data_IF_225895632783
#
_entry.id   IF_225895632783
#
_cell.length_a   1.000
_cell.length_b   1.000
_cell.length_c   1.000
_cell.angle_alpha   90.00
_cell.angle_beta   90.00
_cell.angle_gamma   90.00
#
_symmetry.space_group_name_H-M   'P 1'
#
loop_
_entity.id
_entity.type
_entity.pdbx_description
1 polymer ?
#
# COMPACT_ATOMS: atom_id res chain seq x y z
N UNK A 1 -41.17 -34.50 0.27
CA UNK A 1 -42.10 -34.21 1.05
C UNK A 1 -43.14 -34.93 1.82
N UNK A 2 -43.60 -35.46 2.94
CA UNK A 2 -44.13 -36.51 3.34
C UNK A 2 -44.99 -35.80 4.08
N UNK A 3 -46.49 -36.38 3.97
CA UNK A 3 -47.74 -36.17 5.15
C UNK A 3 -47.97 -37.63 6.19
N UNK A 4 -47.56 -37.49 7.07
CA UNK A 4 -48.27 -38.87 7.87
C UNK A 4 -49.86 -38.60 7.88
N UNK A 5 -50.47 -39.68 7.52
CA UNK A 5 -51.75 -39.61 7.57
C UNK A 5 -52.64 -39.41 8.74
N UNK A 6 -51.84 -40.34 9.55
CA UNK A 6 -52.69 -40.83 10.80
C UNK A 6 -52.71 -38.94 11.93
N UNK A 7 -51.43 -38.42 11.56
CA UNK A 7 -51.20 -37.61 13.10
C UNK A 7 -51.02 -35.78 11.69
N UNK A 8 -51.53 -36.01 10.50
CA UNK A 8 -51.64 -35.11 9.76
C UNK A 8 -50.11 -34.34 9.74
N UNK A 9 -49.31 -34.37 10.33
CA UNK A 9 -47.77 -33.94 10.31
C UNK A 9 -47.23 -34.32 8.82
N UNK A 10 -47.01 -32.53 8.28
CA UNK A 10 -46.05 -32.82 7.06
C UNK A 10 -44.74 -32.44 7.27
N UNK A 11 -43.75 -33.05 6.82
CA UNK A 11 -42.34 -33.46 6.96
C UNK A 11 -41.91 -32.80 5.50
N UNK A 12 -40.61 -32.21 5.69
CA UNK A 12 -39.91 -31.51 4.48
C UNK A 12 -38.16 -31.43 4.53
N UNK A 13 -37.67 -31.56 4.14
CA UNK A 13 -36.19 -30.92 3.88
C UNK A 13 -35.95 -30.46 2.42
N UNK A 14 -36.08 -28.93 2.42
CA UNK A 14 -35.72 -28.78 0.99
C UNK A 14 -34.50 -28.80 0.22
N UNK A 15 -34.62 -29.17 -0.93
CA UNK A 15 -33.15 -29.28 -1.53
C UNK A 15 -32.86 -27.70 -2.25
N UNK A 16 -31.33 -27.42 -2.61
CA UNK A 16 -30.79 -26.60 -3.39
C UNK A 16 -31.68 -26.16 -4.30
N UNK A 17 -32.56 -26.43 -4.67
CA UNK A 17 -33.21 -25.97 -6.43
C UNK A 17 -34.45 -25.58 -6.06
N UNK A 18 -34.71 -26.07 -4.20
CA UNK A 18 -36.40 -25.35 -3.96
C UNK A 18 -36.66 -24.08 -2.76
N UNK A 19 -35.78 -22.89 -4.01
CA UNK A 19 -35.36 -22.03 -2.89
C UNK A 19 -36.87 -21.28 -3.47
N UNK A 20 -36.68 -20.09 -2.89
CA UNK A 20 -37.62 -18.71 -3.05
C UNK A 20 -39.24 -19.52 -2.45
N UNK A 21 -40.54 -19.20 -2.89
CA UNK A 21 -41.74 -19.50 -2.66
C UNK A 21 -42.32 -20.93 -3.10
N UNK A 22 -42.56 -21.69 -1.86
CA UNK A 22 -42.88 -23.21 -2.57
C UNK A 22 -44.44 -22.96 -2.07
N UNK A 23 -45.05 -23.76 -3.16
CA UNK A 23 -47.02 -23.58 -2.57
C UNK A 23 -47.01 -25.49 -2.15
N UNK A 24 -47.48 -25.39 -0.98
CA UNK A 24 -48.02 -26.36 -0.78
C UNK A 24 -49.67 -26.53 -0.66
N UNK A 25 -49.99 -27.89 -0.93
CA UNK A 25 -51.18 -27.90 -1.18
C UNK A 25 -51.67 -29.60 -0.61
N UNK A 26 -52.61 -29.79 0.19
CA UNK A 26 -53.18 -31.17 0.78
C UNK A 26 -54.44 -31.02 0.81
N UNK A 27 -54.96 -32.11 1.01
CA UNK A 27 -56.33 -32.76 1.55
C UNK A 27 -56.71 -33.40 2.10
N UNK A 28 -57.74 -33.30 2.96
CA UNK A 28 -58.49 -34.11 4.03
C UNK A 28 -59.70 -34.65 3.26
N UNK A 29 -59.91 -35.83 4.01
CA UNK A 29 -60.88 -36.34 3.35
C UNK A 29 -61.72 -37.59 4.95
N UNK A 30 -62.62 -37.45 4.91
CA UNK A 30 -63.69 -38.64 5.52
C UNK A 30 -64.23 -39.85 4.83
N UNK A 31 -63.50 -39.80 3.49
CA UNK A 31 -64.30 -40.80 2.73
C UNK A 31 -65.30 -40.52 1.84
N UNK A 32 -66.36 -39.34 2.00
CA UNK A 32 -67.63 -38.72 2.01
C UNK A 32 -67.36 -37.15 1.51
N UNK A 33 -66.56 -36.83 1.69
CA UNK A 33 -66.25 -34.86 1.77
C UNK A 33 -64.88 -35.04 1.38
N UNK A 34 -64.49 -33.95 0.89
CA UNK A 34 -63.24 -33.67 0.97
C UNK A 34 -62.98 -32.18 1.01
N UNK A 35 -62.03 -31.50 2.08
CA UNK A 35 -61.67 -30.24 2.15
C UNK A 35 -59.74 -29.95 1.50
N UNK A 36 -59.83 -28.99 0.80
CA UNK A 36 -58.28 -28.85 0.83
C UNK A 36 -57.67 -27.46 1.17
N UNK A 37 -56.19 -27.73 1.21
CA UNK A 37 -55.93 -26.41 2.17
C UNK A 37 -54.45 -25.89 1.00
N UNK A 38 -54.42 -24.76 1.21
CA UNK A 38 -53.02 -24.42 0.64
C UNK A 38 -52.14 -23.63 1.60
N UNK A 39 -50.96 -23.35 1.66
CA UNK A 39 -50.29 -22.20 1.78
C UNK A 39 -48.85 -21.89 1.06
N UNK A 40 -48.10 -21.33 1.44
CA UNK A 40 -47.03 -21.09 0.96
C UNK A 40 -45.84 -20.81 2.10
N UNK A 41 -44.70 -21.45 1.48
CA UNK A 41 -43.30 -21.74 2.66
C UNK A 41 -42.03 -20.90 1.87
N UNK A 42 -41.36 -19.67 2.29
CA UNK A 42 -40.32 -19.26 2.04
C UNK A 42 -39.51 -19.97 2.14
N UNK A 43 -38.44 -20.51 1.24
CA UNK A 43 -37.31 -21.12 1.40
C UNK A 43 -36.22 -20.25 1.09
N UNK A 44 -35.34 -20.32 2.26
CA UNK A 44 -34.49 -19.26 2.29
C UNK A 44 -33.25 -20.28 1.97
N UNK A 45 -32.05 -19.36 1.06
CA UNK A 45 -30.38 -20.10 0.86
C UNK A 45 -29.50 -18.94 1.53
N UNK A 46 -29.06 -19.42 1.87
CA UNK A 46 -28.06 -18.48 3.30
C UNK A 46 -26.79 -17.50 2.01
N UNK A 47 -26.75 -16.53 2.30
CA UNK A 47 -25.87 -15.75 1.27
C UNK A 47 -24.35 -15.86 1.57
N UNK A 48 -23.61 -15.64 0.64
CA UNK A 48 -22.25 -16.64 0.56
C UNK A 48 -21.29 -15.21 -0.12
N UNK A 49 -20.38 -14.68 0.92
CA UNK A 49 -19.49 -14.23 0.08
C UNK A 49 -18.31 -15.03 -0.72
N UNK A 50 -18.51 -14.14 -1.39
CA UNK A 50 -17.47 -15.08 -2.98
C UNK A 50 -16.22 -14.03 -2.94
N UNK A 51 -16.03 -13.17 -2.89
CA UNK A 51 -15.03 -12.34 -2.99
C UNK A 51 -14.08 -12.54 -1.80
N UNK A 52 -12.78 -11.83 -2.49
CA UNK A 52 -11.40 -11.96 -1.28
C UNK A 52 -10.77 -10.27 -1.18
N UNK A 53 -10.65 -9.69 -0.37
CA UNK A 53 -10.23 -7.95 -0.31
C UNK A 53 -8.67 -8.12 -0.17
N UNK A 54 -8.27 -6.68 -1.03
CA UNK A 54 -6.87 -7.12 -1.31
C UNK A 54 -6.16 -7.03 0.59
N UNK A 55 -4.99 -7.49 0.44
CA UNK A 55 -4.13 -8.14 1.74
C UNK A 55 -3.72 -6.75 2.18
N UNK A 56 -3.17 -5.81 1.44
CA UNK A 56 -2.18 -4.75 1.88
C UNK A 56 -2.72 -3.19 0.92
N UNK A 57 -2.72 -1.99 2.65
CA UNK A 57 -3.31 -0.78 1.92
C UNK A 57 -1.93 -0.02 1.90
N UNK A 58 -1.78 1.45 1.54
CA UNK A 58 -1.19 2.18 1.38
C UNK A 58 -1.15 3.84 2.50
N UNK A 59 -0.48 4.09 3.21
CA UNK A 59 -1.19 5.32 3.89
C UNK A 59 -1.60 6.71 2.88
N UNK A 60 -2.47 7.20 3.37
CA UNK A 60 -2.87 8.12 2.66
C UNK A 60 -3.86 7.96 1.44
N UNK A 61 -3.36 6.61 0.63
CA UNK A 61 -4.17 6.20 -0.70
C UNK A 61 -5.67 5.23 0.13
N UNK A 62 -6.57 5.46 -0.89
CA UNK A 62 -7.62 5.06 -1.11
C UNK A 62 -7.63 3.71 -1.37
N UNK A 63 -7.83 2.50 -0.03
CA UNK A 63 -8.09 1.55 -0.29
C UNK A 63 -9.64 1.26 -0.92
N UNK A 64 -9.69 0.24 -1.59
CA UNK A 64 -11.59 0.07 -2.09
C UNK A 64 -11.62 -1.65 -2.25
N UNK A 65 -12.73 -2.22 -2.05
CA UNK A 65 -13.09 -3.44 -1.89
C UNK A 65 -14.57 -3.67 -2.16
N UNK A 66 -14.91 -4.18 -3.43
CA UNK A 66 -16.47 -4.26 -3.25
C UNK A 66 -16.84 -6.10 -3.12
N UNK A 67 -17.39 -5.90 -1.81
CA UNK A 67 -17.88 -7.32 -1.60
C UNK A 67 -18.87 -8.13 -2.77
N UNK A 68 -18.12 -9.35 -3.48
CA UNK A 68 -19.88 -10.02 -3.93
C UNK A 68 -20.20 -11.00 -3.05
N UNK A 69 -21.47 -11.33 -3.69
CA UNK A 69 -22.51 -12.17 -2.35
C UNK A 69 -22.98 -13.21 -3.70
N UNK A 70 -22.97 -14.12 -3.54
CA UNK A 70 -23.57 -15.25 -4.52
C UNK A 70 -25.25 -15.42 -3.20
N UNK A 71 -25.98 -15.40 -3.63
CA UNK A 71 -27.52 -15.67 -2.64
C UNK A 71 -28.71 -16.20 -4.33
N UNK A 72 -28.80 -17.78 -3.94
CA UNK A 72 -30.07 -18.05 -4.94
C UNK A 72 -31.59 -17.37 -4.73
N UNK A 73 -31.71 -17.19 -3.60
CA UNK A 73 -33.09 -16.49 -3.11
C UNK A 73 -33.20 -14.71 -4.40
N UNK A 74 -33.95 -14.94 -5.14
CA UNK A 74 -34.20 -13.99 -6.43
C UNK A 74 -33.99 -12.49 -6.09
N UNK A 75 -35.02 -12.27 -4.93
CA UNK A 75 -35.24 -11.09 -4.76
C UNK A 75 -34.83 -10.99 -2.73
N UNK A 76 -33.51 -11.47 -2.54
CA UNK A 76 -32.90 -11.41 -1.32
C UNK A 76 -32.32 -9.75 -1.07
N UNK A 77 -32.89 -8.86 -0.34
CA UNK A 77 -32.53 -7.82 0.35
C UNK A 77 -30.87 -7.54 1.32
N UNK A 78 -30.08 -7.37 0.38
CA UNK A 78 -28.81 -7.87 1.22
C UNK A 78 -28.55 -6.74 2.03
N UNK A 79 -28.34 -6.98 3.21
CA UNK A 79 -27.40 -5.72 4.14
C UNK A 79 -26.19 -6.13 4.19
N UNK A 80 -25.32 -5.31 4.06
CA UNK A 80 -23.72 -5.15 4.28
C UNK A 80 -23.23 -4.30 5.56
N UNK A 81 -22.55 -5.29 6.15
CA UNK A 81 -22.68 -4.31 8.12
C UNK A 81 -20.57 -4.69 8.25
N UNK A 82 -20.19 -3.08 8.81
CA UNK A 82 -18.89 -3.64 8.78
C UNK A 82 -19.51 -3.63 10.47
N UNK A 83 -18.82 -4.95 11.04
CA UNK A 83 -19.09 -5.55 12.57
C UNK A 83 -17.50 -5.27 13.19
N UNK A 84 -16.70 -4.74 12.45
CA UNK A 84 -15.14 -4.61 13.08
C UNK A 84 -13.99 -4.39 11.74
N UNK A 85 -13.31 -3.10 12.24
CA UNK A 85 -12.66 -2.68 11.04
C UNK A 85 -11.85 -1.04 11.82
N UNK A 86 -10.30 -1.04 11.12
CA UNK A 86 -9.86 0.00 11.42
C UNK A 86 -10.85 1.46 11.48
N UNK A 87 -10.33 2.60 12.52
CA UNK A 87 -10.93 3.89 11.95
C UNK A 87 -10.90 4.28 10.87
N UNK A 88 -12.03 4.76 10.15
CA UNK A 88 -12.43 5.36 9.50
C UNK A 88 -12.72 4.50 7.76
N UNK A 89 -12.61 3.07 8.27
CA UNK A 89 -13.02 2.26 7.36
C UNK A 89 -14.41 2.34 7.52
N UNK A 90 -15.60 2.46 6.27
CA UNK A 90 -16.67 2.27 5.71
C UNK A 90 -17.71 1.37 5.13
N UNK A 91 -18.24 0.48 4.58
CA UNK A 91 -19.22 0.13 3.79
C UNK A 91 -20.96 0.94 3.94
N UNK A 92 -20.73 0.94 2.58
CA UNK A 92 -22.18 0.98 2.02
C UNK A 92 -23.27 -0.11 1.71
N UNK A 93 -24.70 0.62 1.41
CA UNK A 93 -25.51 -0.63 1.26
C UNK A 93 -25.01 -1.21 0.46
N UNK A 94 -24.27 -1.29 -0.75
CA UNK A 94 -24.34 -2.02 -1.92
C UNK A 94 -22.88 -2.90 -1.48
N UNK A 95 -22.32 -3.28 -0.73
CA UNK A 95 -21.02 -3.77 -0.03
C UNK A 95 -19.61 -3.29 -0.29
N UNK A 96 -19.71 -2.00 -1.02
CA UNK A 96 -18.88 -1.32 -1.12
C UNK A 96 -17.91 -0.98 0.06
N UNK A 97 -16.52 -1.27 0.34
CA UNK A 97 -16.09 -1.12 1.36
C UNK A 97 -15.14 0.22 0.97
N UNK A 98 -14.60 1.02 1.89
CA UNK A 98 -13.85 2.19 1.56
C UNK A 98 -13.46 2.68 2.30
N UNK A 99 -11.69 3.25 2.54
CA UNK A 99 -10.64 3.46 3.89
C UNK A 99 -9.38 4.05 3.48
N UNK A 100 -9.42 5.20 4.07
CA UNK A 100 -7.79 5.58 3.74
C UNK A 100 -7.17 5.62 5.12
N UNK A 101 -5.47 4.73 5.12
CA UNK A 101 -5.08 4.89 6.23
C UNK A 101 -4.70 5.90 7.05
N UNK A 102 -4.19 6.02 7.93
CA UNK A 102 -3.47 6.85 8.83
C UNK A 102 -2.23 6.22 8.88
N UNK A 103 -0.99 6.91 9.04
CA UNK A 103 0.42 6.59 9.38
C UNK A 103 0.56 5.97 10.87
N UNK A 104 -0.80 5.97 11.68
CA UNK A 104 -1.22 5.54 12.86
C UNK A 104 -1.36 3.79 13.21
N UNK A 105 -2.08 3.70 11.42
CA UNK A 105 -2.64 2.69 11.21
C UNK A 105 -1.81 1.82 10.39
N UNK A 106 0.03 1.99 10.44
CA UNK A 106 1.19 1.06 9.83
C UNK A 106 0.55 -0.52 10.54
N UNK A 107 0.87 -1.20 9.88
CA UNK A 107 0.98 -2.58 9.89
C UNK A 107 -0.43 -2.91 9.70
N UNK A 108 -0.65 -4.46 10.61
CA UNK A 108 -1.75 -5.27 10.71
C UNK A 108 -3.07 -4.22 11.18
N UNK A 109 -4.76 -4.11 10.18
CA UNK A 109 -5.60 -4.12 10.87
C UNK A 109 -6.32 -5.04 10.65
N UNK A 110 -7.11 -5.38 11.76
CA UNK A 110 -8.45 -6.61 11.63
C UNK A 110 -9.51 -5.48 11.09
N UNK A 111 -10.70 -6.85 10.14
CA UNK A 111 -11.66 -6.54 10.21
C UNK A 111 -12.68 -7.34 10.02
N UNK A 112 -13.63 -6.96 9.97
CA UNK A 112 -15.09 -8.40 10.04
C UNK A 112 -16.12 -7.26 9.14
N UNK A 113 -16.46 -8.32 8.20
CA UNK A 113 -17.63 -7.97 7.21
C UNK A 113 -18.89 -9.01 7.41
N UNK A 114 -19.97 -8.49 7.40
CA UNK A 114 -21.32 -9.50 7.56
C UNK A 114 -22.08 -9.19 6.43
N UNK A 115 -22.67 -10.07 5.70
CA UNK A 115 -23.88 -9.85 4.55
C UNK A 115 -24.88 -10.91 5.23
N UNK A 116 -26.30 -10.12 5.19
CA UNK A 116 -27.67 -10.70 5.79
C UNK A 116 -28.39 -10.49 4.85
N UNK A 117 -29.34 -12.07 4.54
CA UNK A 117 -30.58 -11.41 3.57
C UNK A 117 -32.05 -10.99 4.57
N UNK A 118 -31.59 -10.84 5.77
CA UNK A 118 -32.94 -10.68 6.59
C UNK A 118 -32.83 -12.08 7.51
N UNK A 119 -32.98 -13.22 7.42
CA UNK A 119 -32.67 -15.06 7.74
C UNK A 119 -31.37 -15.36 8.26
N UNK A 120 -30.83 -15.18 7.50
CA UNK A 120 -29.34 -16.02 8.11
C UNK A 120 -28.31 -14.95 7.54
N UNK A 121 -26.81 -14.71 7.77
CA UNK A 121 -25.67 -14.20 7.62
C UNK A 121 -24.48 -15.09 7.35
N UNK A 122 -23.29 -14.22 6.32
CA UNK A 122 -22.47 -14.57 6.30
C UNK A 122 -21.52 -13.69 6.36
N UNK A 123 -20.63 -14.29 7.04
CA UNK A 123 -19.28 -13.37 7.86
C UNK A 123 -17.93 -13.47 7.38
N UNK A 124 -17.20 -12.37 6.76
CA UNK A 124 -15.82 -12.34 5.59
C UNK A 124 -15.08 -11.91 7.00
N UNK A 125 -13.96 -12.50 7.76
CA UNK A 125 -12.90 -11.98 8.54
C UNK A 125 -11.54 -12.18 7.95
N UNK A 126 -10.86 -10.97 8.79
CA UNK A 126 -8.95 -11.06 7.69
C UNK A 126 -8.51 -9.45 8.55
N UNK A 127 -7.49 -9.63 7.72
CA UNK A 127 -6.55 -8.56 8.07
C UNK A 127 -5.93 -7.73 6.39
N UNK A 128 -5.57 -6.54 6.92
CA UNK A 128 -5.07 -5.58 5.76
C UNK A 128 -3.70 -4.88 6.47
N UNK A 129 -2.88 -5.20 6.17
CA UNK A 129 -1.25 -4.90 5.95
C UNK A 129 -1.19 -2.96 5.80
N UNK A 130 -1.09 -2.66 6.55
CA UNK A 130 -0.85 -0.81 5.92
C UNK A 130 1.07 -0.75 5.77
N UNK A 131 0.88 -0.26 4.44
CA UNK A 131 2.83 0.18 4.33
C UNK A 131 2.72 1.11 4.23
N UNK A 132 3.84 1.87 4.65
CA UNK A 132 4.24 3.50 4.21
C UNK A 132 5.21 3.62 3.78
N UNK A 133 5.83 4.35 2.34
CA UNK A 133 6.88 5.09 1.82
C UNK A 133 8.49 5.03 2.59
N UNK A 134 9.48 4.48 2.46
CA UNK A 134 10.69 4.57 3.89
C UNK A 134 11.00 6.14 2.96
N UNK A 135 11.13 6.79 4.06
CA UNK A 135 11.53 8.14 4.14
C UNK A 135 13.02 8.11 4.28
N UNK A 136 13.97 8.70 3.36
CA UNK A 136 15.19 9.41 2.73
C UNK A 136 15.35 10.46 3.92
N UNK A 137 16.34 10.39 5.16
CA UNK A 137 16.71 10.69 5.76
C UNK A 137 18.01 11.58 5.79
N UNK A 138 19.06 10.94 4.84
CA UNK A 138 20.32 11.92 4.55
C UNK A 138 19.96 12.81 3.63
N UNK A 139 21.08 13.47 3.60
CA UNK A 139 21.40 14.65 2.60
C UNK A 139 22.42 15.09 2.00
N UNK A 140 22.84 15.06 0.84
CA UNK A 140 23.88 15.46 0.11
C UNK A 140 24.26 16.38 0.64
N UNK A 141 26.12 16.67 -0.01
CA UNK A 141 26.54 18.06 -0.02
C UNK A 141 26.00 18.79 -1.41
N UNK A 142 25.29 19.94 -1.73
CA UNK A 142 25.14 20.49 -2.92
C UNK A 142 26.62 20.49 -3.78
N UNK A 143 27.61 20.77 -3.71
CA UNK A 143 29.02 21.11 -3.94
C UNK A 143 30.09 20.11 -4.14
N UNK A 144 30.51 20.12 -5.52
CA UNK A 144 31.87 19.25 -5.94
C UNK A 144 33.04 19.87 -6.69
N UNK A 145 33.88 19.61 -6.57
CA UNK A 145 35.33 20.08 -7.39
C UNK A 145 35.49 18.45 -8.38
N UNK A 146 36.32 19.42 -9.23
CA UNK A 146 36.47 19.23 -10.47
C UNK A 146 37.63 18.06 -9.99
N UNK A 147 37.86 16.72 -10.19
CA UNK A 147 39.38 15.84 -9.98
C UNK A 147 39.34 15.76 -8.74
N UNK A 148 38.16 15.80 -7.71
CA UNK A 148 37.85 15.41 -6.46
C UNK A 148 36.67 14.27 -5.87
N UNK A 149 37.12 12.96 -5.08
CA UNK A 149 36.30 12.35 -5.19
C UNK A 149 34.87 12.92 -4.36
N UNK A 150 33.44 12.92 -4.82
CA UNK A 150 32.32 12.96 -4.48
C UNK A 150 32.06 12.03 -3.93
N UNK A 151 31.81 11.73 -2.70
CA UNK A 151 30.32 10.91 -1.96
C UNK A 151 29.24 11.00 -0.91
N UNK A 152 28.56 10.34 -1.46
CA UNK A 152 27.07 10.20 -0.97
C UNK A 152 26.72 8.90 -0.15
N UNK A 153 25.92 8.79 0.47
CA UNK A 153 25.73 7.76 1.29
C UNK A 153 23.62 7.99 1.36
N UNK A 154 23.18 7.75 0.47
CA UNK A 154 21.33 7.47 0.76
C UNK A 154 20.82 6.89 2.07
N UNK A 155 20.54 7.12 2.94
CA UNK A 155 19.84 6.68 4.40
C UNK A 155 18.70 6.71 4.65
N UNK A 156 17.90 5.79 4.14
CA UNK A 156 16.43 5.59 4.46
C UNK A 156 15.90 4.60 5.65
N UNK A 157 15.15 5.13 5.91
CA UNK A 157 14.20 4.40 7.11
C UNK A 157 12.89 4.16 6.97
N UNK A 158 12.29 2.92 7.10
CA UNK A 158 10.90 2.47 7.05
C UNK A 158 10.57 2.36 8.34
N UNK A 159 9.12 2.71 8.78
CA UNK A 159 8.80 2.39 9.99
C UNK A 159 8.08 1.57 10.07
N UNK A 160 7.42 0.40 8.74
CA UNK A 160 6.87 -0.72 8.99
C UNK A 160 8.14 -1.79 9.45
N UNK A 161 9.43 -1.38 9.92
CA UNK A 161 10.73 -1.75 9.33
C UNK A 161 11.23 -2.83 8.12
N UNK A 162 10.08 -2.69 7.06
CA UNK A 162 10.83 -3.39 5.91
C UNK A 162 12.66 -3.40 5.46
N UNK A 163 13.06 -3.75 4.93
CA UNK A 163 14.50 -3.79 4.26
C UNK A 163 14.19 -2.80 3.09
N UNK A 164 14.98 -1.93 3.33
CA UNK A 164 15.59 -0.39 1.62
C UNK A 164 16.18 -1.21 1.03
N UNK A 165 15.66 -0.97 -0.23
CA UNK A 165 17.03 -1.58 -1.18
C UNK A 165 16.84 0.14 -1.61
N UNK A 166 18.13 0.25 -2.55
CA UNK A 166 18.09 1.86 -3.46
C UNK A 166 18.49 1.21 -4.62
N UNK A 167 17.68 2.08 -5.86
CA UNK A 167 18.09 2.36 -7.32
C UNK A 167 18.37 3.61 -7.66
N UNK A 168 19.45 3.76 -8.75
CA UNK A 168 19.86 5.35 -9.24
C UNK A 168 18.64 4.97 -10.45
N UNK A 169 18.10 6.25 -10.47
CA UNK A 169 17.50 6.65 -11.87
C UNK A 169 18.29 7.39 -12.66
N UNK A 170 18.93 8.09 -12.17
CA UNK A 170 19.81 9.43 -13.20
C UNK A 170 21.29 9.52 -12.31
N UNK A 171 21.95 9.42 -13.07
CA UNK A 171 23.64 9.77 -12.78
C UNK A 171 24.54 10.69 -13.52
N UNK A 172 25.43 11.70 -13.22
CA UNK A 172 26.23 11.54 -14.02
C UNK A 172 27.15 10.53 -14.71
N UNK A 173 27.83 11.18 -15.53
CA UNK A 173 28.80 10.05 -16.38
C UNK A 173 29.24 9.60 -15.74
N UNK A 174 30.71 8.59 -15.69
CA UNK A 174 31.43 8.01 -14.67
C UNK A 174 31.54 8.03 -12.73
N UNK A 175 29.77 8.25 -12.85
CA UNK A 175 29.70 7.97 -11.61
C UNK A 175 29.35 6.46 -11.34
N UNK A 176 29.49 5.82 -10.04
CA UNK A 176 28.96 4.60 -9.65
C UNK A 176 27.93 4.51 -8.47
N UNK A 177 26.97 3.59 -8.31
CA UNK A 177 25.78 3.88 -7.10
C UNK A 177 25.50 2.01 -6.84
N UNK A 178 26.05 1.92 -5.36
CA UNK A 178 26.14 0.46 -4.88
C UNK A 178 24.60 0.79 -4.53
N UNK A 179 23.64 -0.32 -5.22
CA UNK A 179 22.07 -0.61 -4.44
C UNK A 179 22.21 -1.26 -2.93
N UNK A 180 23.13 -1.45 -2.37
CA UNK A 180 22.94 -2.58 -1.24
C UNK A 180 23.31 -1.52 -0.17
N UNK A 181 23.94 -0.87 -0.24
CA UNK A 181 25.12 0.57 0.68
C UNK A 181 24.23 1.91 0.59
N UNK A 182 23.77 2.16 -0.53
CA UNK A 182 22.84 3.51 -1.14
C UNK A 182 24.22 4.18 -1.49
N UNK A 183 25.62 3.85 -1.65
CA UNK A 183 26.52 4.55 -1.00
C UNK A 183 26.77 5.18 -3.11
N UNK A 184 26.92 6.50 -3.31
CA UNK A 184 26.99 7.24 -4.29
C UNK A 184 28.80 7.59 -4.84
N UNK A 185 29.38 7.48 -5.55
CA UNK A 185 31.01 7.79 -6.00
C UNK A 185 31.12 8.62 -6.54
N UNK A 186 31.62 9.08 -7.14
CA UNK A 186 31.39 10.63 -8.25
C UNK A 186 33.13 11.53 -8.06
N UNK A 187 33.91 11.00 -9.45
CA UNK A 187 35.03 12.39 -9.51
C UNK A 187 34.76 12.76 -10.86
N UNK A 188 34.24 14.31 -10.32
CA UNK A 188 33.76 15.17 -11.62
C UNK A 188 35.22 15.39 -12.73
N UNK A 189 34.56 15.77 -13.99
CA UNK A 189 35.56 15.81 -14.97
C UNK A 189 35.45 16.90 -15.18
N UNK A 190 36.41 18.07 -16.07
CA UNK A 190 36.12 19.69 -16.06
C UNK A 190 35.24 19.82 -17.25
N UNK A 191 35.21 18.78 -18.26
CA UNK A 191 33.58 18.81 -18.36
C UNK A 191 32.12 18.18 -17.95
N UNK A 192 32.31 18.54 -16.85
CA UNK A 192 31.36 18.12 -15.99
C UNK A 192 30.43 19.53 -15.20
N UNK A 193 31.54 20.78 -15.34
CA UNK A 193 31.10 21.80 -14.23
C UNK A 193 29.44 22.30 -14.26
N UNK A 194 28.99 22.94 -13.68
CA UNK A 194 27.76 23.40 -13.35
C UNK A 194 26.70 22.65 -12.70
N UNK A 195 25.71 22.79 -12.93
CA UNK A 195 24.44 21.53 -12.26
C UNK A 195 24.86 20.58 -12.62
N UNK A 196 24.83 19.33 -12.16
CA UNK A 196 24.41 17.83 -12.30
C UNK A 196 22.90 16.99 -11.57
N UNK A 197 21.88 17.07 -12.06
CA UNK A 197 21.05 16.26 -11.48
C UNK A 197 21.48 14.43 -11.43
N UNK A 198 21.10 14.34 -10.01
CA UNK A 198 20.82 13.04 -9.55
C UNK A 198 19.45 12.58 -8.73
N UNK A 199 19.31 11.42 -9.20
CA UNK A 199 17.79 10.80 -8.93
C UNK A 199 18.06 9.79 -8.30
N UNK A 200 17.87 8.89 -7.25
CA UNK A 200 18.19 8.51 -6.74
C UNK A 200 16.67 7.54 -5.83
N UNK A 201 16.34 6.21 -6.03
CA UNK A 201 14.69 5.77 -5.39
C UNK A 201 15.29 4.97 -4.37
N UNK A 202 14.82 4.65 -3.11
CA UNK A 202 14.39 3.82 -1.68
C UNK A 202 13.37 3.40 -1.79
N UNK A 203 13.73 2.06 -2.09
CA UNK A 203 12.17 0.97 -1.83
C UNK A 203 11.81 -0.04 -1.09
N UNK A 204 11.16 -0.12 -0.37
CA UNK A 204 10.54 -1.03 0.74
C UNK A 204 10.88 -2.29 0.08
N UNK A 205 10.36 -4.04 0.70
CA UNK A 205 10.25 -5.56 0.38
C UNK A 205 8.80 -5.30 -0.35
N UNK A 206 8.36 -4.29 0.21
CA UNK A 206 6.63 -4.29 -0.66
C UNK A 206 6.23 -3.56 -1.74
N UNK A 207 7.35 -3.05 -1.96
CA UNK A 207 7.44 -2.37 -3.56
C UNK A 207 6.85 -0.84 -3.49
N UNK A 208 6.97 0.08 -2.09
CA UNK A 208 6.59 1.26 -1.54
C UNK A 208 7.93 1.91 -2.11
N UNK A 209 7.61 3.06 -2.80
CA UNK A 209 8.85 3.78 -3.34
C UNK A 209 9.34 5.72 -2.70
N UNK A 210 10.13 5.48 -2.32
CA UNK A 210 10.42 7.10 -2.20
C UNK A 210 11.57 7.69 -3.48
N UNK A 211 11.59 8.51 -3.88
CA UNK A 211 12.04 9.63 -4.47
C UNK A 211 12.91 9.89 -3.90
N UNK A 212 14.37 10.69 -4.51
CA UNK A 212 15.16 11.22 -3.68
C UNK A 212 16.16 11.99 -5.04
N UNK A 213 15.77 13.65 -5.54
CA UNK A 213 16.21 13.85 -6.28
C UNK A 213 16.92 15.18 -5.93
N UNK A 214 18.59 15.38 -6.39
CA UNK A 214 19.07 16.51 -5.76
C UNK A 214 19.99 16.89 -6.77
N UNK A 215 20.65 17.99 -6.67
CA UNK A 215 21.39 18.20 -7.81
C UNK A 215 23.11 18.75 -7.08
N UNK A 216 24.25 18.39 -7.41
CA UNK A 216 24.86 18.74 -7.40
C UNK A 216 25.59 19.79 -8.45
N UNK A 217 26.41 21.24 -8.10
CA UNK A 217 27.03 22.09 -8.76
C UNK A 217 28.71 21.97 -8.54
N UNK A 218 29.11 21.65 -9.56
CA UNK A 218 30.39 21.20 -9.81
C UNK A 218 31.61 22.62 -10.29
N UNK A 219 32.47 22.63 -9.21
CA UNK A 219 32.89 24.14 -9.60
C UNK A 219 34.51 23.35 -9.84
N UNK A 220 34.98 24.20 -10.51
CA UNK A 220 36.52 24.06 -11.22
C UNK A 220 37.29 23.95 -9.67
N UNK A 221 38.11 22.97 -9.66
CA UNK A 221 39.84 22.81 -8.42
C UNK A 221 40.43 24.37 -8.36
N UNK A 222 40.74 24.83 -7.74
CA UNK A 222 41.49 26.27 -8.18
C UNK A 222 43.08 26.06 -8.70
N UNK A 223 43.17 24.89 -7.60
CA UNK A 223 44.61 24.62 -7.96
C UNK A 223 44.79 23.72 -9.12
N UNK A 224 44.52 23.43 -9.93
CA UNK A 224 44.12 22.68 -11.42
C UNK A 224 44.66 23.89 -12.56
N UNK A 225 44.41 25.19 -11.99
CA UNK A 225 44.79 26.39 -12.72
C UNK A 225 46.04 26.92 -12.52
N UNK A 226 46.85 26.27 -11.59
CA UNK A 226 48.30 26.93 -11.30
C UNK A 226 48.86 26.11 -11.92
N UNK A 227 49.00 24.62 -12.22
CA UNK A 227 49.56 23.87 -13.13
C UNK A 227 49.53 24.05 -14.78
N UNK A 228 49.29 24.71 -15.16
CA UNK A 228 48.76 24.99 -16.46
C UNK A 228 49.72 26.55 -16.87
N UNK A 229 49.98 27.28 -15.93
CA UNK A 229 50.95 28.39 -16.32
C UNK A 229 52.12 28.14 -15.65
N UNK A 230 52.92 27.35 -14.73
CA UNK A 230 54.18 26.81 -14.88
C UNK A 230 54.86 26.21 -15.74
N UNK A 231 54.87 26.44 -17.07
CA UNK A 231 56.25 25.92 -18.26
C UNK A 231 56.95 26.48 -18.02
N UNK A 232 58.02 26.83 -16.70
CA UNK A 232 59.24 26.96 -17.14
C UNK A 232 59.60 27.34 -15.36
N UNK A 233 61.06 26.44 -15.12
CA UNK A 233 61.05 26.42 -13.19
C UNK A 233 61.42 28.09 -12.92
N UNK A 234 60.66 28.71 -12.73
CA UNK A 234 61.17 29.70 -11.60
C UNK A 234 61.23 29.63 -9.83
N UNK A 235 62.53 29.78 -9.60
CA UNK A 235 62.87 29.46 -8.61
C UNK A 235 62.17 30.27 -7.52
N UNK A 236 61.20 30.49 -6.80
CA UNK A 236 60.52 31.26 -5.65
C UNK A 236 60.53 30.98 -4.69
N UNK A 237 61.33 31.77 -3.63
CA UNK A 237 61.39 31.92 -2.60
C UNK A 237 60.43 31.81 -1.79
N UNK A 238 60.08 31.45 -0.76
CA UNK A 238 58.81 31.29 -0.06
C UNK A 238 59.23 32.44 0.89
N UNK A 239 57.80 33.93 0.62
CA UNK A 239 57.79 34.78 1.96
C UNK A 239 56.97 34.28 2.65
N UNK A 240 56.74 33.97 3.69
CA UNK A 240 55.70 33.72 4.69
C UNK A 240 54.73 35.21 4.95
N UNK A 241 53.41 34.91 4.70
CA UNK A 241 52.71 35.72 5.28
C UNK A 241 51.70 35.23 6.24
N UNK A 242 52.73 36.06 7.81
CA UNK A 242 51.73 35.86 9.05
C UNK A 242 50.41 36.32 8.81
N UNK A 243 49.58 36.03 9.06
CA UNK A 243 48.08 36.50 9.32
C UNK A 243 47.80 36.66 10.61
N UNK A 244 48.38 38.52 11.24
CA UNK A 244 48.47 38.46 12.53
C UNK A 244 46.79 38.71 12.91
N UNK A 245 46.54 38.14 13.89
CA UNK A 245 45.30 38.47 14.83
C UNK A 245 45.00 39.34 15.52
N UNK A 246 44.65 40.63 15.65
CA UNK A 246 44.29 41.57 16.46
C UNK A 246 42.86 41.47 17.27
N UNK A 247 43.44 41.29 18.23
CA UNK A 247 42.38 41.67 19.25
C UNK A 247 42.56 43.10 19.39
N UNK A 248 41.10 43.50 19.37
CA UNK A 248 40.42 44.76 19.81
C UNK A 248 39.43 44.41 20.83
N UNK A 249 39.98 44.78 21.91
CA UNK A 249 38.86 45.26 23.42
C UNK A 249 38.63 46.40 23.01
N UNK A 250 37.19 46.86 23.48
CA UNK A 250 36.63 47.49 24.53
C UNK A 250 34.56 47.06 23.94
#
# INVERSE_FOLDING_TARGET
MEIDEYTGTISWTPSQEQVDKQSVSYIVSDGYAKDEQSFEVYVNHQPVIVSNPPVSAMVGEVFKYNIQVEDRNKDADLLFTLLKGPQGMQISKKGKVVWIPKASQINENLFSFQVSDGYTNDNQDGKIFVNINPNIISTPRPVALTGHHYKYRVVAEDINKDRVAYKAVKLPKYSTFDRKTGMFSWKPRPNQRGPNDIIVIAMDERGAITSHEFQVHVFEDPSARQMINTGWPLLVSFVGVVFAWGMAQI
#
